data_IF_454763350366
#
_entry.id   IF_454763350366
#
_cell.length_a   1.000
_cell.length_b   1.000
_cell.length_c   1.000
_cell.angle_alpha   90.00
_cell.angle_beta   90.00
_cell.angle_gamma   90.00
#
_symmetry.space_group_name_H-M   'P 1'
#
loop_
_entity.id
_entity.type
_entity.pdbx_description
1 polymer ?
#
# COMPACT_ATOMS: atom_id res chain seq x y z
N UNK A 1 3.98 -22.68 -1.25
CA UNK A 1 4.79 -22.02 -2.70
C UNK A 1 4.95 -20.50 -3.24
N UNK A 2 6.21 -20.35 -3.32
CA UNK A 2 6.14 -18.82 -3.81
C UNK A 2 5.91 -18.59 -5.03
N UNK A 3 4.91 -17.58 -5.42
CA UNK A 3 4.64 -17.11 -6.81
C UNK A 3 5.74 -17.36 -7.74
N UNK A 4 6.16 -18.71 -8.30
CA UNK A 4 6.72 -18.34 -9.26
C UNK A 4 6.62 -17.99 -10.62
N UNK A 5 7.14 -17.81 -11.61
CA UNK A 5 6.69 -17.50 -13.29
C UNK A 5 6.88 -18.58 -13.76
N UNK A 6 5.52 -19.96 -13.79
CA UNK A 6 4.81 -20.69 -14.09
C UNK A 6 3.61 -20.75 -13.81
N UNK A 7 3.51 -21.96 -15.02
CA UNK A 7 1.51 -22.33 -14.82
C UNK A 7 1.07 -23.23 -13.69
N UNK A 8 0.16 -22.62 -12.76
CA UNK A 8 -0.58 -23.55 -11.83
C UNK A 8 0.49 -22.50 -10.06
N UNK A 9 0.93 -21.46 -10.87
CA UNK A 9 1.61 -21.18 -9.34
C UNK A 9 1.42 -19.83 -9.62
N UNK A 10 2.16 -18.42 -10.20
CA UNK A 10 1.73 -17.12 -10.58
C UNK A 10 1.22 -16.81 -11.27
N UNK A 11 1.06 -18.36 -12.39
CA UNK A 11 -0.18 -18.20 -14.05
C UNK A 11 -1.03 -19.18 -13.75
N UNK A 12 -2.43 -18.95 -14.22
CA UNK A 12 -3.66 -20.23 -14.13
C UNK A 12 -2.79 -21.34 -14.69
N UNK A 13 -2.90 -22.25 -14.27
CA UNK A 13 -2.77 -23.77 -14.79
C UNK A 13 -3.55 -24.29 -16.75
N UNK A 14 -2.87 -25.08 -16.85
CA UNK A 14 -4.03 -25.11 -18.09
C UNK A 14 -5.44 -25.77 -18.17
N UNK A 15 -5.38 -26.47 -17.26
CA UNK A 15 -6.60 -26.71 -17.14
C UNK A 15 -7.68 -25.66 -16.35
N UNK A 16 -7.43 -24.59 -15.96
CA UNK A 16 -8.18 -23.85 -15.25
C UNK A 16 -8.25 -22.47 -16.71
N UNK A 17 -7.41 -22.43 -17.47
CA UNK A 17 -7.54 -21.77 -18.10
C UNK A 17 -8.33 -22.18 -19.37
N UNK A 18 -8.70 -23.78 -19.63
CA UNK A 18 -9.60 -24.09 -20.12
C UNK A 18 -10.54 -24.21 -19.76
N UNK A 19 -11.12 -24.20 -18.66
CA UNK A 19 -12.28 -24.58 -18.10
C UNK A 19 -12.99 -22.89 -18.19
N UNK A 20 -12.43 -21.80 -17.63
CA UNK A 20 -12.72 -20.01 -18.00
C UNK A 20 -13.06 -20.16 -19.86
N UNK A 21 -12.02 -20.74 -20.47
CA UNK A 21 -12.46 -19.99 -21.51
C UNK A 21 -13.68 -21.10 -22.16
N UNK A 22 -13.85 -22.84 -21.74
CA UNK A 22 -15.32 -22.87 -22.12
C UNK A 22 -16.41 -22.41 -21.51
N UNK A 23 -16.61 -22.06 -20.40
CA UNK A 23 -17.77 -20.92 -19.71
C UNK A 23 -17.98 -19.75 -20.66
N UNK A 24 -16.82 -19.04 -21.22
CA UNK A 24 -16.97 -17.62 -21.75
C UNK A 24 -17.77 -18.48 -23.57
N UNK A 25 -16.77 -19.60 -24.23
CA UNK A 25 -17.56 -19.88 -24.83
C UNK A 25 -19.20 -20.21 -24.84
N UNK A 26 -19.39 -20.78 -24.17
CA UNK A 26 -20.80 -21.25 -23.63
C UNK A 26 -21.58 -19.63 -22.92
N UNK A 27 -20.86 -18.56 -22.86
CA UNK A 27 -21.91 -17.35 -22.68
C UNK A 27 -22.25 -17.50 -21.40
N UNK A 28 -21.44 -18.48 -20.06
CA UNK A 28 -21.74 -18.93 -18.92
C UNK A 28 -21.70 -17.33 -18.21
N UNK A 29 -22.35 -16.50 -17.36
CA UNK A 29 -21.92 -15.70 -16.47
C UNK A 29 -21.00 -16.11 -15.35
N UNK A 30 -19.75 -15.87 -14.81
CA UNK A 30 -18.99 -16.45 -14.48
C UNK A 30 -18.30 -15.41 -13.44
N UNK A 31 -18.09 -16.09 -12.09
CA UNK A 31 -17.70 -15.05 -10.94
C UNK A 31 -16.49 -15.83 -10.57
N UNK A 32 -15.63 -15.13 -10.58
CA UNK A 32 -13.76 -15.65 -10.70
C UNK A 32 -13.53 -15.48 -8.99
N UNK A 33 -13.23 -16.82 -8.03
CA UNK A 33 -12.97 -16.51 -6.80
C UNK A 33 -11.74 -16.98 -6.66
N UNK A 34 -10.71 -16.40 -6.46
CA UNK A 34 -9.46 -16.33 -6.71
C UNK A 34 -9.00 -16.34 -4.95
N UNK A 35 -8.61 -17.95 -4.68
CA UNK A 35 -8.40 -18.60 -3.42
C UNK A 35 -6.29 -18.68 -3.77
N UNK A 36 -6.01 -17.62 -2.85
CA UNK A 36 -4.61 -17.48 -3.45
C UNK A 36 -3.33 -16.40 -2.34
N UNK A 37 -2.43 -17.23 -1.95
CA UNK A 37 -2.08 -16.41 -0.73
C UNK A 37 -1.20 -15.06 -1.49
N UNK A 38 -1.39 -14.92 -2.77
CA UNK A 38 -0.86 -13.38 -3.43
C UNK A 38 -1.50 -13.69 -5.02
N UNK A 39 -0.58 -12.57 -5.88
CA UNK A 39 -1.33 -11.81 -6.79
C UNK A 39 -1.20 -13.41 -8.02
N UNK A 40 -2.20 -13.41 -9.17
CA UNK A 40 -2.26 -13.96 -9.92
C UNK A 40 -2.27 -13.16 -11.35
N UNK A 41 -1.17 -13.50 -12.22
CA UNK A 41 -1.71 -12.92 -13.63
C UNK A 41 -2.92 -12.92 -14.24
N UNK A 42 -3.67 -12.19 -14.35
CA UNK A 42 -5.04 -12.20 -15.30
C UNK A 42 -5.11 -11.63 -16.60
N UNK A 43 -4.11 -10.47 -17.02
CA UNK A 43 -4.31 -10.20 -18.05
C UNK A 43 -4.88 -10.53 -19.21
N UNK A 44 -4.49 -11.68 -19.91
CA UNK A 44 -4.72 -12.31 -21.14
C UNK A 44 -6.08 -12.94 -21.05
N UNK A 45 -6.07 -13.37 -20.13
CA UNK A 45 -7.67 -14.35 -19.79
C UNK A 45 -8.97 -12.79 -19.50
N UNK A 46 -8.68 -11.79 -18.64
CA UNK A 46 -10.02 -10.53 -19.17
C UNK A 46 -10.08 -9.94 -20.24
N UNK A 47 -8.75 -10.01 -21.12
CA UNK A 47 -8.65 -9.37 -22.25
C UNK A 47 -9.28 -10.33 -23.34
N UNK A 48 -9.37 -11.70 -22.93
CA UNK A 48 -9.69 -12.82 -24.00
C UNK A 48 -11.19 -13.35 -23.64
N UNK A 49 -11.52 -12.77 -22.40
CA UNK A 49 -13.03 -13.26 -21.95
C UNK A 49 -14.50 -12.16 -21.77
N UNK A 50 -15.86 -12.36 -21.62
CA UNK A 50 -16.66 -11.53 -21.69
C UNK A 50 -17.52 -12.17 -20.76
N UNK A 51 -17.34 -13.22 -20.09
CA UNK A 51 -18.44 -13.99 -19.42
C UNK A 51 -17.86 -13.46 -17.69
N UNK A 52 -16.81 -12.83 -17.41
CA UNK A 52 -16.46 -13.09 -16.38
C UNK A 52 -17.04 -11.68 -15.71
N UNK A 53 -17.96 -11.58 -14.64
CA UNK A 53 -18.74 -10.68 -14.17
C UNK A 53 -18.37 -9.88 -13.00
N UNK A 54 -17.61 -10.87 -12.17
CA UNK A 54 -16.95 -10.17 -10.79
C UNK A 54 -15.81 -10.98 -10.61
N UNK A 55 -14.67 -10.62 -9.71
CA UNK A 55 -13.48 -11.35 -9.13
C UNK A 55 -13.63 -11.01 -7.75
N UNK A 56 -13.47 -12.11 -7.12
CA UNK A 56 -13.65 -12.19 -5.66
C UNK A 56 -11.83 -12.40 -5.03
N UNK A 57 -11.07 -12.04 -4.75
CA UNK A 57 -10.24 -12.14 -4.01
C UNK A 57 -10.12 -12.25 -2.58
N UNK A 58 -10.32 -14.07 -1.87
CA UNK A 58 -10.35 -14.56 -0.65
C UNK A 58 -8.87 -14.48 0.07
N UNK A 59 -7.99 -15.10 -0.71
CA UNK A 59 -6.62 -14.92 0.16
C UNK A 59 -6.86 -16.43 0.09
N UNK A 60 -6.24 -16.87 1.34
CA UNK A 60 -6.52 -17.96 2.29
C UNK A 60 -7.24 -17.80 3.73
N UNK A 61 -8.79 -17.97 3.61
CA UNK A 61 -9.44 -17.68 4.13
C UNK A 61 -9.19 -19.14 5.50
N UNK A 62 -9.67 -18.77 6.51
CA UNK A 62 -10.02 -19.59 8.09
C UNK A 62 -10.90 -20.78 7.73
N UNK A 63 -11.44 -21.35 8.96
CA UNK A 63 -12.58 -22.16 8.79
C UNK A 63 -14.40 -21.93 8.14
N UNK A 64 -14.45 -20.47 8.59
CA UNK A 64 -15.47 -19.96 8.21
C UNK A 64 -15.61 -19.52 6.87
N UNK A 65 -14.58 -19.96 6.38
CA UNK A 65 -14.77 -18.94 4.75
C UNK A 65 -15.54 -19.39 3.66
N UNK A 66 -15.88 -20.36 3.99
CA UNK A 66 -17.03 -20.85 2.40
C UNK A 66 -18.29 -20.06 3.01
N UNK A 67 -18.28 -19.75 3.87
CA UNK A 67 -19.23 -19.19 4.66
C UNK A 67 -19.71 -17.25 4.21
N UNK A 68 -18.12 -17.08 4.73
CA UNK A 68 -17.98 -15.85 4.48
C UNK A 68 -18.11 -14.82 2.59
N UNK A 69 -17.63 -16.31 2.00
CA UNK A 69 -17.90 -16.46 0.45
C UNK A 69 -19.43 -16.19 0.37
N UNK A 70 -19.99 -16.99 0.93
CA UNK A 70 -21.54 -17.34 0.41
C UNK A 70 -21.80 -16.43 0.52
N UNK A 71 -21.81 -15.46 1.97
CA UNK A 71 -22.58 -14.19 2.49
C UNK A 71 -22.21 -13.24 1.58
N UNK A 72 -21.23 -13.14 1.09
CA UNK A 72 -21.27 -11.66 0.00
C UNK A 72 -21.54 -11.91 -1.14
N UNK A 73 -21.53 -13.52 -1.74
CA UNK A 73 -22.21 -13.66 -3.59
C UNK A 73 -23.58 -13.73 -2.93
N UNK A 74 -24.26 -13.83 -1.77
CA UNK A 74 -26.04 -13.67 -1.90
C UNK A 74 -25.86 -12.17 -1.35
N UNK A 75 -25.13 -11.60 -1.00
CA UNK A 75 -25.44 -10.07 -0.65
C UNK A 75 -25.99 -9.88 0.25
N UNK A 76 -26.08 -10.52 1.60
CA UNK A 76 -25.83 -10.71 2.75
C UNK A 76 -24.98 -9.72 3.37
N UNK A 77 -23.65 -9.71 2.96
CA UNK A 77 -22.79 -8.57 3.43
C UNK A 77 -22.39 -8.04 2.21
N UNK A 78 -22.11 -6.99 2.74
CA UNK A 78 -21.38 -5.84 1.73
C UNK A 78 -19.71 -5.99 1.28
N UNK A 79 -18.95 -6.17 0.41
CA UNK A 79 -17.95 -6.01 0.43
C UNK A 79 -17.26 -4.97 0.73
N UNK A 80 -15.97 -5.06 1.41
CA UNK A 80 -15.59 -3.64 2.09
C UNK A 80 -13.81 -4.06 1.84
N UNK A 81 -13.34 -5.01 1.44
CA UNK A 81 -12.07 -5.55 1.31
C UNK A 81 -10.96 -4.88 0.81
N UNK A 82 -9.73 -4.48 0.94
CA UNK A 82 -9.07 -3.85 -0.21
C UNK A 82 -7.78 -4.62 -0.69
N UNK A 83 -7.32 -4.08 -1.36
CA UNK A 83 -6.24 -5.17 -1.92
C UNK A 83 -4.91 -4.19 -1.42
N UNK A 84 -4.09 -5.56 -0.38
CA UNK A 84 -2.55 -4.94 -0.01
C UNK A 84 -1.62 -4.92 -0.39
N UNK A 85 -2.17 -5.66 -1.55
CA UNK A 85 -0.69 -5.43 -2.76
C UNK A 85 -1.25 -5.20 -4.39
N UNK A 86 0.04 -4.24 -4.73
CA UNK A 86 -0.21 -4.15 -6.50
C UNK A 86 -0.40 -5.66 -6.90
N UNK A 87 -1.58 -5.49 -7.90
CA UNK A 87 -1.62 -6.60 -8.96
C UNK A 87 -1.46 -5.93 -10.58
N UNK A 88 -0.07 -6.76 -10.92
CA UNK A 88 0.71 -6.40 -12.02
C UNK A 88 -0.39 -7.25 -13.14
N UNK A 89 -0.17 -6.08 -14.58
CA UNK A 89 -0.82 -6.85 -15.76
C UNK A 89 0.12 -7.69 -16.48
N UNK A 90 1.69 -7.82 -15.65
CA UNK A 90 2.58 -8.68 -16.65
C UNK A 90 3.18 -9.32 -15.29
N UNK A 91 4.08 -10.39 -15.18
CA UNK A 91 4.84 -10.75 -14.45
C UNK A 91 6.12 -9.84 -14.38
N UNK A 92 6.37 -9.46 -15.77
CA UNK A 92 7.52 -8.81 -16.26
C UNK A 92 7.56 -7.49 -15.68
N UNK A 93 6.89 -6.74 -15.24
CA UNK A 93 6.58 -5.77 -14.92
C UNK A 93 6.82 -5.52 -13.36
N UNK A 94 7.41 -6.64 -13.10
CA UNK A 94 7.84 -6.69 -11.48
C UNK A 94 9.03 -6.29 -11.24
N UNK A 95 9.51 -5.38 -10.29
CA UNK A 95 11.20 -4.65 -10.29
C UNK A 95 12.08 -5.89 -10.00
N UNK A 96 12.14 -7.20 -9.77
CA UNK A 96 12.46 -8.22 -9.41
C UNK A 96 12.64 -9.46 -9.72
N UNK A 97 11.70 -9.04 -10.91
CA UNK A 97 10.99 -10.48 -11.86
C UNK A 97 11.81 -11.57 -12.31
N UNK A 98 13.27 -10.85 -12.32
CA UNK A 98 14.29 -11.88 -13.10
C UNK A 98 14.78 -12.42 -11.90
N UNK A 99 15.05 -11.90 -11.27
CA UNK A 99 15.67 -12.34 -9.68
C UNK A 99 15.36 -12.95 -8.93
N UNK A 100 14.10 -13.08 -8.68
CA UNK A 100 13.01 -13.61 -7.62
C UNK A 100 13.07 -15.00 -7.50
N UNK A 101 13.18 -15.38 -6.16
CA UNK A 101 13.64 -17.23 -5.92
C UNK A 101 14.35 -18.10 -7.39
N UNK A 102 15.32 -17.70 -7.08
CA UNK A 102 16.86 -18.26 -7.95
C UNK A 102 16.45 -18.34 -9.36
N UNK A 103 15.62 -16.83 -10.15
CA UNK A 103 15.78 -17.21 -11.59
C UNK A 103 16.86 -16.91 -12.28
N UNK A 104 17.74 -16.02 -11.74
CA UNK A 104 18.96 -15.89 -12.14
C UNK A 104 19.74 -16.75 -11.78
N UNK A 105 19.57 -18.05 -11.49
CA UNK A 105 20.58 -19.30 -10.88
C UNK A 105 21.27 -19.06 -9.74
N UNK A 106 21.66 -18.32 -8.91
CA UNK A 106 21.89 -17.85 -7.60
C UNK A 106 20.99 -18.68 -6.73
N UNK A 107 21.62 -20.20 -5.87
CA UNK A 107 21.36 -20.35 -4.69
C UNK A 107 21.48 -19.75 -3.31
N UNK A 108 23.06 -19.43 -3.34
CA UNK A 108 23.51 -18.47 -2.13
C UNK A 108 23.18 -17.50 -1.87
N UNK A 109 22.96 -16.25 -2.44
CA UNK A 109 22.85 -14.90 -2.61
C UNK A 109 21.30 -15.29 -2.64
N UNK A 110 20.11 -13.48 -2.40
CA UNK A 110 19.03 -12.86 -2.98
C UNK A 110 19.41 -11.86 -2.79
N UNK A 111 19.16 -10.64 -3.87
CA UNK A 111 19.34 -9.12 -3.79
C UNK A 111 18.35 -8.75 -3.57
N UNK A 112 17.79 -7.46 -3.03
CA UNK A 112 17.15 -7.11 -2.90
C UNK A 112 17.31 -5.27 -2.88
N UNK A 113 17.21 -5.46 -4.73
CA UNK A 113 17.74 -4.15 -5.45
C UNK A 113 16.79 -3.21 -5.70
N UNK A 114 15.40 -3.59 -5.17
CA UNK A 114 14.39 -2.33 -5.04
C UNK A 114 14.35 -1.14 -4.18
N UNK A 115 15.51 -1.12 -2.93
CA UNK A 115 15.72 -0.03 -2.23
C UNK A 115 14.22 0.14 -1.57
N UNK A 116 13.99 1.72 -1.75
CA UNK A 116 12.57 1.82 -1.59
C UNK A 116 11.44 1.86 -2.31
N UNK A 117 11.72 1.06 -3.53
CA UNK A 117 10.54 0.93 -4.54
C UNK A 117 10.13 -0.24 -4.43
N UNK A 118 9.38 -0.35 -3.63
CA UNK A 118 8.84 -1.98 -2.91
C UNK A 118 7.41 -1.86 -3.43
N UNK A 119 6.80 -2.51 -3.93
CA UNK A 119 4.87 -2.61 -4.58
C UNK A 119 5.28 -1.25 -4.82
N UNK A 120 3.93 -1.06 -5.21
CA UNK A 120 3.00 0.15 -5.15
C UNK A 120 3.90 1.49 -5.39
N UNK A 121 5.10 1.53 -4.65
CA UNK A 121 5.95 2.35 -4.56
C UNK A 121 6.69 2.75 -6.08
N UNK A 122 7.09 1.33 -6.47
CA UNK A 122 7.66 1.25 -7.78
C UNK A 122 6.54 1.52 -8.56
N UNK A 123 5.33 0.93 -8.90
CA UNK A 123 4.59 1.18 -10.19
C UNK A 123 3.99 2.39 -10.24
N UNK A 124 3.54 3.21 -8.60
CA UNK A 124 3.39 4.77 -8.73
C UNK A 124 4.25 5.79 -9.13
N UNK A 125 5.58 5.01 -8.80
CA UNK A 125 7.08 6.07 -9.35
C UNK A 125 7.67 6.28 -10.94
N UNK A 126 7.42 5.10 -11.09
CA UNK A 126 8.00 4.48 -12.50
C UNK A 126 6.67 4.67 -13.62
N UNK A 127 5.77 5.34 -13.48
CA UNK A 127 4.21 5.20 -13.99
C UNK A 127 3.59 3.99 -14.79
N UNK A 128 4.04 3.11 -14.02
CA UNK A 128 3.85 1.93 -14.37
C UNK A 128 1.97 1.42 -14.30
N UNK A 129 1.50 1.45 -14.85
CA UNK A 129 0.40 0.85 -15.11
C UNK A 129 0.28 -0.42 -14.56
N UNK A 130 -0.54 -0.42 -13.01
CA UNK A 130 -0.83 -2.33 -12.78
C UNK A 130 -2.63 -2.20 -13.05
N UNK A 131 -2.45 -3.99 -12.56
CA UNK A 131 -3.98 -4.53 -13.15
C UNK A 131 -4.95 -3.88 -12.74
N UNK A 132 -4.70 -3.81 -10.74
CA UNK A 132 -5.45 -2.97 -10.15
C UNK A 132 -4.06 -2.80 -8.99
N UNK A 133 -4.82 -1.58 -8.58
CA UNK A 133 -3.73 -0.62 -7.77
C UNK A 133 -3.82 -1.30 -6.14
N UNK A 134 -2.90 -0.68 -5.32
CA UNK A 134 -2.24 -0.98 -4.10
C UNK A 134 -4.17 -0.34 -3.60
N UNK A 135 -4.65 -0.93 -2.57
CA UNK A 135 -5.99 -0.45 -1.90
C UNK A 135 -6.87 -0.25 -2.89
N UNK A 136 -7.16 -0.93 -3.85
CA UNK A 136 -8.15 -1.21 -5.12
C UNK A 136 -9.28 -2.08 -4.20
N UNK A 137 -10.24 -1.71 -4.41
CA UNK A 137 -11.56 -2.85 -4.17
C UNK A 137 -13.58 -2.13 -4.12
N UNK A 138 -13.67 -2.86 -5.01
CA UNK A 138 -15.27 -2.52 -5.05
C UNK A 138 -16.23 -3.10 -3.82
N UNK A 139 -17.30 -2.29 -4.52
CA UNK A 139 -18.68 -2.38 -3.12
C UNK A 139 -19.24 -2.77 -4.05
N UNK A 140 -20.94 -3.14 -3.45
CA UNK A 140 -22.06 -3.23 -3.38
C UNK A 140 -23.22 -2.28 -3.55
N UNK A 141 -21.73 -0.92 -3.02
CA UNK A 141 -22.49 0.13 -2.81
C UNK A 141 -21.22 1.28 -3.16
N UNK A 142 -21.96 2.71 -3.74
CA UNK A 142 -20.72 3.74 -3.71
C UNK A 142 -20.41 4.70 -2.51
N UNK A 143 -19.24 5.43 -2.51
CA UNK A 143 -19.03 6.36 -1.46
C UNK A 143 -18.52 7.42 -2.41
N UNK A 144 -18.79 8.71 -1.46
CA UNK A 144 -18.04 10.20 -1.91
C UNK A 144 -17.47 10.36 -0.68
N UNK A 145 -16.04 10.94 -1.07
CA UNK A 145 -15.45 10.93 0.07
C UNK A 145 -14.75 12.99 -0.30
N UNK A 146 -15.02 13.55 0.66
CA UNK A 146 -14.60 14.99 1.04
C UNK A 146 -13.21 15.34 1.92
N UNK A 147 -12.74 16.08 1.62
CA UNK A 147 -11.95 16.99 2.56
C UNK A 147 -12.81 17.62 2.98
N UNK A 148 -12.98 18.10 4.77
CA UNK A 148 -13.80 18.80 5.76
C UNK A 148 -12.79 19.73 5.97
N UNK A 149 -11.48 19.37 6.32
CA UNK A 149 -10.45 20.19 7.11
C UNK A 149 -8.93 19.49 6.67
N UNK A 150 -8.01 20.23 7.78
CA UNK A 150 -6.69 20.13 7.38
C UNK A 150 -6.47 20.73 8.63
N UNK A 151 -5.58 20.38 9.62
CA UNK A 151 -4.88 21.12 10.84
C UNK A 151 -3.79 20.30 11.12
N UNK A 152 -2.77 21.02 11.89
CA UNK A 152 -1.13 20.62 11.73
C UNK A 152 -1.35 20.88 13.78
N UNK A 153 -0.38 19.91 14.50
CA UNK A 153 0.25 19.94 15.71
C UNK A 153 1.80 19.31 15.12
N UNK A 154 2.48 19.64 16.11
CA UNK A 154 3.73 19.12 16.44
C UNK A 154 4.21 17.68 16.28
N UNK A 155 3.20 17.07 16.48
CA UNK A 155 3.38 15.63 16.24
C UNK A 155 2.73 15.33 15.25
N UNK A 156 2.22 15.82 14.10
CA UNK A 156 1.52 15.33 12.69
C UNK A 156 0.37 16.15 12.26
N UNK A 157 -0.02 15.67 10.87
CA UNK A 157 -1.21 16.37 10.37
C UNK A 157 -2.35 15.76 10.46
N UNK A 158 -3.52 16.45 11.30
CA UNK A 158 -5.14 15.60 11.06
C UNK A 158 -5.97 16.16 9.93
N UNK A 159 -6.41 15.14 9.43
CA UNK A 159 -6.80 15.03 8.01
C UNK A 159 -8.77 14.84 8.23
N UNK A 160 -9.21 15.72 8.23
CA UNK A 160 -10.87 15.45 8.69
C UNK A 160 -11.86 15.12 7.21
N UNK A 161 -12.26 13.73 6.86
CA UNK A 161 -12.81 13.88 6.04
C UNK A 161 -14.29 13.77 6.16
N UNK A 162 -15.27 13.71 5.59
CA UNK A 162 -16.79 13.02 4.91
C UNK A 162 -16.63 12.41 4.37
N UNK A 163 -17.12 11.09 4.88
CA UNK A 163 -17.48 10.14 3.99
C UNK A 163 -18.82 9.61 3.83
N UNK A 164 -20.02 9.72 2.39
CA UNK A 164 -20.71 9.35 2.75
C UNK A 164 -21.45 8.22 2.10
N UNK A 165 -22.56 7.31 2.00
CA UNK A 165 -23.17 6.12 1.09
C UNK A 165 -23.79 6.46 -0.08
N UNK A 166 -23.83 7.07 -0.90
CA UNK A 166 -24.36 7.33 -2.31
C UNK A 166 -25.07 6.83 -2.63
N UNK A 167 -25.02 5.61 -2.99
CA UNK A 167 -26.02 4.27 -2.85
C UNK A 167 -27.32 4.49 -2.79
N UNK A 168 -28.21 3.70 -3.19
CA UNK A 168 -29.38 3.76 -2.68
C UNK A 168 -30.07 2.29 -2.08
N UNK A 169 -29.17 1.17 -2.04
CA UNK A 169 -29.68 -0.28 -2.00
C UNK A 169 -29.16 -0.51 -0.78
N UNK A 170 -27.54 -0.83 -0.98
CA UNK A 170 -26.99 -1.55 0.90
C UNK A 170 -26.50 -0.67 1.47
N UNK A 171 -26.03 -1.48 2.03
CA UNK A 171 -25.10 -0.80 3.50
C UNK A 171 -24.20 -1.23 2.90
N UNK A 172 -22.48 -0.18 3.82
CA UNK A 172 -21.14 -0.83 3.26
C UNK A 172 -20.65 0.07 4.08
N UNK A 173 -19.35 -0.32 3.95
CA UNK A 173 -18.10 0.24 4.49
C UNK A 173 -16.82 0.96 3.85
N UNK A 174 -16.36 1.92 3.77
CA UNK A 174 -15.07 2.80 2.90
C UNK A 174 -14.36 2.53 3.69
N UNK A 175 -13.21 2.39 2.87
CA UNK A 175 -11.84 2.77 3.73
C UNK A 175 -11.26 4.14 3.24
N UNK A 176 -10.95 4.99 3.51
CA UNK A 176 -10.33 6.65 3.14
C UNK A 176 -8.73 5.82 3.41
N UNK A 177 -8.23 6.18 2.04
CA UNK A 177 -6.78 5.79 2.41
C UNK A 177 -5.87 7.78 1.89
N UNK A 178 -5.14 8.38 2.66
CA UNK A 178 -4.01 9.16 3.01
C UNK A 178 -2.47 9.02 2.23
N UNK A 179 -2.36 9.28 1.01
CA UNK A 179 -1.03 9.74 0.51
C UNK A 179 -0.38 10.86 1.01
N UNK A 180 0.88 10.88 0.68
CA UNK A 180 1.47 12.32 1.03
C UNK A 180 2.71 12.05 -0.42
N UNK A 181 2.68 13.04 -1.27
CA UNK A 181 4.11 13.68 -2.07
C UNK A 181 5.14 14.15 -1.23
N UNK A 182 6.08 14.05 -1.35
CA UNK A 182 6.92 14.84 -0.80
C UNK A 182 7.82 15.68 -1.89
N UNK A 183 8.65 16.91 -0.88
CA UNK A 183 9.52 17.39 -1.69
C UNK A 183 10.60 16.93 -2.46
N UNK A 184 10.72 17.19 -3.99
CA UNK A 184 11.49 16.02 -4.55
C UNK A 184 12.76 17.34 -4.82
N UNK A 185 14.00 16.56 -4.69
CA UNK A 185 15.07 17.02 -4.51
C UNK A 185 16.28 16.65 -5.23
N UNK A 186 16.32 15.77 -6.34
CA UNK A 186 16.64 15.19 -6.39
C UNK A 186 17.65 13.55 -5.96
N UNK A 187 16.75 13.82 -4.95
CA UNK A 187 17.54 12.60 -3.73
C UNK A 187 16.44 11.34 -3.89
N UNK A 188 17.03 10.19 -3.78
CA UNK A 188 15.70 9.31 -4.17
C UNK A 188 15.09 8.77 -3.45
N UNK A 189 13.53 9.20 -3.59
CA UNK A 189 12.01 9.47 -3.15
C UNK A 189 10.98 8.78 -3.97
N UNK A 190 10.28 8.14 -3.39
CA UNK A 190 9.22 7.46 -4.22
C UNK A 190 7.55 9.07 -4.41
N UNK A 191 6.84 8.38 -5.24
CA UNK A 191 6.14 9.52 -6.04
C UNK A 191 4.81 9.53 -4.27
N UNK A 192 4.22 8.85 -4.14
CA UNK A 192 3.34 9.25 -3.21
C UNK A 192 3.89 7.71 -2.19
N UNK A 193 3.72 8.23 -0.77
CA UNK A 193 3.75 7.25 0.15
C UNK A 193 2.34 6.92 0.67
N UNK A 194 1.56 6.27 1.46
CA UNK A 194 0.53 5.95 2.34
C UNK A 194 0.78 6.46 3.84
N UNK A 195 0.54 7.30 4.03
CA UNK A 195 0.50 8.22 5.56
C UNK A 195 -0.46 8.16 6.27
N UNK A 196 -1.24 7.72 6.10
CA UNK A 196 -2.75 6.96 6.81
C UNK A 196 -4.12 6.65 5.98
N UNK A 197 -4.93 5.98 7.08
CA UNK A 197 -6.12 5.74 6.57
C UNK A 197 -6.88 5.22 7.80
N UNK A 198 -8.42 4.89 7.37
CA UNK A 198 -9.43 4.37 8.58
C UNK A 198 -10.53 4.43 7.46
N UNK A 199 -11.07 3.25 8.28
CA UNK A 199 -12.13 2.34 7.76
C UNK A 199 -13.86 3.34 8.57
N UNK A 200 -14.72 3.53 7.57
CA UNK A 200 -15.24 3.54 8.16
C UNK A 200 -16.49 2.87 8.93
N UNK A 201 -17.74 2.74 10.10
CA UNK A 201 -18.36 1.89 10.21
C UNK A 201 -19.20 1.71 9.24
N UNK A 202 -20.42 1.29 9.23
CA UNK A 202 -21.31 0.68 8.44
C UNK A 202 -22.60 1.76 8.48
N UNK A 203 -22.59 2.22 6.63
CA UNK A 203 -23.34 3.50 6.73
C UNK A 203 -24.09 2.78 5.95
N UNK A 204 -25.47 2.76 6.12
CA UNK A 204 -27.06 3.04 4.89
C UNK A 204 -26.31 3.88 3.97
N UNK A 205 -27.83 3.39 3.17
CA UNK A 205 -27.77 4.69 1.78
C UNK A 205 -28.00 6.06 2.64
N UNK A 206 -27.70 7.38 2.12
CA UNK A 206 -27.40 8.59 2.54
C UNK A 206 -26.84 8.48 4.06
N UNK A 207 -26.57 7.94 4.34
CA UNK A 207 -25.39 8.44 6.13
C UNK A 207 -24.18 8.73 5.75
N UNK A 208 -23.80 9.31 6.89
CA UNK A 208 -22.71 10.12 6.64
C UNK A 208 -21.70 9.86 7.73
N UNK A 209 -20.44 9.84 7.89
CA UNK A 209 -18.98 9.81 8.80
C UNK A 209 -18.20 10.42 8.49
N UNK A 210 -17.96 11.79 9.59
CA UNK A 210 -16.77 12.19 10.17
C UNK A 210 -15.14 11.31 10.15
N UNK A 211 -14.43 11.08 9.83
CA UNK A 211 -13.39 10.71 9.87
C UNK A 211 -12.32 11.58 10.07
N UNK A 212 -11.37 11.69 10.96
CA UNK A 212 -10.30 12.35 11.87
C UNK A 212 -8.99 11.54 11.47
N UNK A 213 -8.70 11.72 10.93
CA UNK A 213 -6.93 10.78 10.87
C UNK A 213 -5.70 11.41 10.43
N UNK A 214 -5.06 11.04 11.52
CA UNK A 214 -3.76 11.29 12.57
C UNK A 214 -2.61 10.66 11.47
N UNK A 215 -2.34 11.72 10.95
CA UNK A 215 -0.84 11.71 10.18
C UNK A 215 0.30 11.38 11.03
N UNK A 216 1.17 10.53 11.64
CA UNK A 216 2.07 10.83 12.18
C UNK A 216 3.40 11.57 11.53
N UNK A 217 3.87 12.69 12.38
CA UNK A 217 5.19 13.20 11.82
C UNK A 217 6.16 12.60 11.14
N UNK A 218 6.41 11.43 11.58
CA UNK A 218 7.28 10.61 11.15
C UNK A 218 6.97 10.02 9.81
N UNK A 219 5.82 9.70 9.50
CA UNK A 219 5.30 9.48 8.10
C UNK A 219 5.48 11.07 7.02
N UNK A 220 6.04 12.15 7.07
CA UNK A 220 6.23 12.66 6.56
C UNK A 220 7.89 12.86 6.36
N UNK A 221 8.56 12.19 6.92
CA UNK A 221 10.32 11.90 6.86
C UNK A 221 10.95 10.78 6.13
N UNK A 222 11.76 11.40 4.88
CA UNK A 222 12.68 10.41 4.74
C UNK A 222 13.91 9.90 5.33
N UNK A 223 14.61 9.29 4.74
CA UNK A 223 15.72 8.46 4.97
C UNK A 223 17.11 8.90 4.25
N UNK A 224 18.16 9.68 4.96
CA UNK A 224 18.89 10.48 4.01
C UNK A 224 20.42 9.56 4.64
N UNK A 225 21.00 8.67 3.57
CA UNK A 225 21.77 7.56 3.59
C UNK A 225 23.29 8.03 4.29
N UNK A 226 23.50 9.04 3.36
CA UNK A 226 25.17 10.28 3.82
C UNK A 226 24.90 10.32 5.35
N UNK A 227 23.56 11.14 5.74
CA UNK A 227 23.81 11.61 7.40
C UNK A 227 23.39 10.66 7.78
N UNK A 228 22.78 9.39 7.84
CA UNK A 228 22.04 8.25 8.64
C UNK A 228 21.29 8.66 9.58
N UNK A 229 20.13 9.41 8.69
CA UNK A 229 19.20 9.96 9.29
C UNK A 229 17.73 9.99 9.04
N UNK A 230 16.65 10.26 9.47
CA UNK A 230 15.68 10.49 9.12
C UNK A 230 14.77 11.66 9.25
N UNK A 231 14.73 12.40 8.45
CA UNK A 231 14.64 13.86 8.05
C UNK A 231 13.19 14.37 7.23
N UNK A 232 12.51 15.10 8.04
CA UNK A 232 11.41 15.78 7.48
C UNK A 232 11.92 16.87 6.60
N UNK A 233 12.54 17.18 5.06
CA UNK A 233 12.59 18.44 4.51
C UNK A 233 11.66 19.30 4.31
N UNK A 234 12.74 20.86 4.28
CA UNK A 234 11.22 21.44 4.31
C UNK A 234 10.98 22.08 2.67
N UNK A 235 9.92 22.37 2.65
CA UNK A 235 9.10 22.43 0.82
C UNK A 235 7.74 22.04 1.51
N UNK A 236 6.64 21.79 0.51
CA UNK A 236 5.49 21.78 0.03
C UNK A 236 5.19 20.19 0.22
N UNK A 237 4.41 19.86 0.57
CA UNK A 237 3.88 18.12 0.37
C UNK A 237 2.03 17.74 0.11
N UNK A 238 1.89 17.28 -1.21
CA UNK A 238 0.93 16.93 -1.39
C UNK A 238 0.28 16.03 -0.94
N UNK A 239 -0.84 16.52 -0.38
CA UNK A 239 -2.00 15.57 0.33
C UNK A 239 -2.91 14.61 -0.44
N UNK A 240 -2.78 13.91 -0.48
CA UNK A 240 -3.75 12.98 -1.83
C UNK A 240 -5.11 11.98 -1.09
N UNK A 241 -6.13 12.16 -1.65
CA UNK A 241 -7.23 11.29 -0.40
C UNK A 241 -8.11 10.31 -1.82
N UNK A 242 -8.46 8.97 -1.09
CA UNK A 242 -9.13 8.59 -1.84
C UNK A 242 -9.38 7.45 -1.38
N UNK A 243 -9.87 5.98 -2.33
CA UNK A 243 -10.24 4.92 -1.07
C UNK A 243 -9.31 3.55 -2.13
N UNK A 244 -8.52 4.37 -3.10
CA UNK A 244 -7.30 3.25 -3.48
C UNK A 244 -5.85 4.37 -4.15
N UNK A 245 -5.44 4.06 -4.41
CA UNK A 245 -4.23 4.94 -4.72
C UNK A 245 -4.33 4.96 -6.26
N UNK A 246 -5.10 4.46 -7.25
CA UNK A 246 -5.53 5.31 -8.49
C UNK A 246 -6.58 6.24 -7.89
N UNK A 247 -7.26 6.14 -6.84
CA UNK A 247 -8.49 7.31 -7.14
C UNK A 247 -8.12 8.34 -6.19
N UNK A 248 -7.08 8.06 -5.31
CA UNK A 248 -6.10 9.20 -4.46
C UNK A 248 -6.35 10.60 -5.32
N UNK A 249 -6.98 11.83 -5.15
CA UNK A 249 -7.13 12.75 -5.82
C UNK A 249 -5.84 13.87 -4.54
N UNK A 250 -5.33 14.74 -5.26
CA UNK A 250 -4.33 15.91 -4.77
C UNK A 250 -5.68 16.22 -3.95
N UNK A 251 -5.70 16.56 -2.71
CA UNK A 251 -7.08 17.78 -1.89
C UNK A 251 -6.31 18.39 -1.09
N UNK A 252 -4.96 18.63 -0.82
CA UNK A 252 -4.76 19.81 0.34
C UNK A 252 -2.74 19.83 -0.09
N UNK A 253 -2.29 21.08 0.53
CA UNK A 253 -0.98 21.00 0.79
C UNK A 253 -0.64 21.08 2.28
N UNK A 254 0.56 20.63 2.25
CA UNK A 254 1.45 20.86 3.56
C UNK A 254 2.90 21.51 3.55
N UNK A 255 2.73 22.77 4.25
CA UNK A 255 4.65 23.47 4.32
C UNK A 255 4.81 23.84 4.98
N UNK A 256 6.46 22.58 4.85
CA UNK A 256 7.18 22.70 6.28
C UNK A 256 8.23 23.64 5.99
N UNK A 257 8.42 24.84 6.56
CA UNK A 257 9.46 26.15 6.81
C UNK A 257 10.88 25.63 6.92
N UNK A 258 11.56 24.61 7.56
CA UNK A 258 12.84 24.22 7.59
C UNK A 258 12.89 22.17 7.54
N UNK A 259 13.60 22.19 7.58
CA UNK A 259 14.62 20.75 8.21
C UNK A 259 14.36 19.95 9.13
N UNK A 260 13.65 19.00 9.11
CA UNK A 260 13.75 18.66 11.03
C UNK A 260 14.06 17.48 11.22
N UNK A 261 15.44 17.08 11.94
CA UNK A 261 15.77 15.65 12.07
C UNK A 261 14.94 15.30 12.97
N UNK A 262 14.73 13.94 12.86
CA UNK A 262 13.32 12.98 13.41
C UNK A 262 14.35 12.26 14.15
N UNK A 263 15.22 11.41 13.66
CA UNK A 263 16.07 10.23 14.07
C UNK A 263 17.18 10.18 13.50
N UNK A 264 18.27 9.83 14.44
CA UNK A 264 19.56 9.80 14.07
C UNK A 264 19.87 8.49 13.92
N UNK A 265 20.07 7.50 12.76
CA UNK A 265 20.20 5.80 13.18
C UNK A 265 21.91 5.78 13.47
N UNK A 266 22.55 4.56 13.04
CA UNK A 266 24.10 4.37 12.60
C UNK A 266 23.97 3.15 11.99
N UNK A 267 25.23 3.15 11.01
CA UNK A 267 24.98 2.37 9.82
C UNK A 267 25.89 1.11 10.83
N UNK A 268 25.24 0.00 10.23
CA UNK A 268 25.71 -1.41 10.95
C UNK A 268 26.39 -1.87 10.28
N UNK A 269 27.08 -1.78 8.53
CA UNK A 269 27.47 -2.85 7.72
C UNK A 269 27.61 -1.87 6.17
N UNK A 270 28.86 -1.97 5.89
CA UNK A 270 29.19 -1.47 4.61
C UNK A 270 28.36 -2.43 3.65
N UNK A 271 27.13 -2.35 2.77
CA UNK A 271 26.70 -3.08 1.90
C UNK A 271 26.96 -2.36 0.23
N UNK A 272 28.36 -2.51 0.27
CA UNK A 272 28.74 -1.18 -1.00
C UNK A 272 28.23 -1.98 -2.49
N UNK A 273 28.38 -3.27 -2.97
CA UNK A 273 27.94 -3.97 -3.37
C UNK A 273 26.58 -4.33 -4.10
N UNK A 274 25.70 -4.32 -3.23
CA UNK A 274 24.30 -4.11 -3.79
C UNK A 274 23.85 -3.13 -4.85
N UNK A 275 23.77 -3.22 -6.05
CA UNK A 275 23.32 -2.29 -7.36
C UNK A 275 21.53 -2.32 -7.18
N UNK A 276 20.97 -1.75 -6.77
CA UNK A 276 20.14 -1.08 -6.65
C UNK A 276 19.57 -0.64 -7.64
N UNK A 277 17.59 -0.78 -8.76
CA UNK A 277 17.19 -0.30 -9.63
C UNK A 277 16.93 0.74 -9.92
N UNK A 278 17.35 1.44 -11.22
CA UNK A 278 17.76 2.56 -11.04
C UNK A 278 16.61 3.67 -10.99
N UNK A 279 16.78 4.91 -10.52
CA UNK A 279 15.89 5.40 -9.94
C UNK A 279 15.24 6.62 -11.45
N UNK A 280 14.32 7.12 -10.44
CA UNK A 280 13.47 7.77 -11.62
C UNK A 280 13.06 9.67 -11.00
N UNK A 281 14.05 9.82 -10.24
CA UNK A 281 14.42 11.25 -9.38
C UNK A 281 14.08 12.41 -10.75
N UNK A 282 14.48 12.52 -11.70
CA UNK A 282 14.41 13.32 -12.95
C UNK A 282 12.86 13.58 -12.87
N UNK A 283 12.53 12.61 -13.49
CA UNK A 283 10.74 12.12 -14.24
C UNK A 283 10.33 12.59 -12.44
N UNK A 284 10.36 12.58 -11.39
CA UNK A 284 9.91 12.66 -9.77
C UNK A 284 10.15 14.20 -9.90
N UNK A 285 10.94 14.86 -10.15
CA UNK A 285 11.13 16.53 -10.04
C UNK A 285 10.00 16.90 -10.56
N UNK A 286 10.03 16.30 -12.30
CA UNK A 286 9.11 16.68 -12.97
C UNK A 286 7.71 17.07 -12.81
N UNK A 287 7.45 15.55 -12.61
CA UNK A 287 6.07 15.63 -12.03
C UNK A 287 5.55 16.24 -10.57
N UNK A 288 6.51 16.64 -9.82
CA UNK A 288 6.61 17.35 -8.51
C UNK A 288 6.51 18.98 -8.88
N UNK A 289 6.83 19.62 -9.68
CA UNK A 289 6.59 20.93 -10.45
C UNK A 289 5.06 21.18 -10.69
N UNK A 290 4.50 20.11 -11.04
CA UNK A 290 2.87 20.01 -11.61
C UNK A 290 1.68 19.93 -10.19
N UNK A 291 2.14 18.93 -9.83
CA UNK A 291 1.14 18.90 -8.52
C UNK A 291 1.38 20.25 -7.51
N UNK A 292 2.39 20.86 -7.46
CA UNK A 292 2.90 21.71 -6.42
C UNK A 292 2.48 22.78 -7.04
N UNK A 293 2.04 23.05 -8.26
CA UNK A 293 1.59 24.07 -9.07
C UNK A 293 -0.03 24.13 -8.58
N UNK A 294 -0.80 22.76 -8.70
CA UNK A 294 -1.89 22.73 -8.61
C UNK A 294 -2.18 22.73 -6.70
N UNK A 295 -1.39 23.04 -5.79
CA UNK A 295 -1.55 23.29 -4.95
C UNK A 295 -2.15 24.77 -4.48
N UNK A 296 -1.71 25.65 -5.16
CA UNK A 296 -2.22 27.42 -4.90
C UNK A 296 -3.53 27.30 -4.93
N UNK A 297 -4.49 26.47 -5.56
CA UNK A 297 -5.33 26.02 -5.97
C UNK A 297 -6.55 25.32 -4.76
N UNK A 298 -5.54 24.51 -3.45
CA UNK A 298 -5.94 24.06 -2.77
C UNK A 298 -5.83 24.24 -1.13
N UNK A 299 -6.56 23.74 -0.26
CA UNK A 299 -6.19 24.40 1.10
C UNK A 299 -4.79 23.84 1.48
N UNK A 300 -3.90 24.89 2.26
CA UNK A 300 -2.44 24.67 2.53
C UNK A 300 -2.55 25.13 3.99
N UNK A 301 -1.83 24.20 4.57
CA UNK A 301 -1.41 24.77 6.28
C UNK A 301 0.14 24.24 6.02
N UNK A 302 0.10 25.09 6.86
CA UNK A 302 1.88 25.04 7.59
C UNK A 302 2.38 24.15 8.91
N UNK A 303 3.12 23.39 8.83
CA UNK A 303 3.45 22.35 9.85
C UNK A 303 4.83 22.26 10.01
N UNK A 304 4.94 22.55 11.35
CA UNK A 304 5.94 22.63 11.77
C UNK A 304 6.22 21.38 12.82
N UNK A 305 6.67 20.01 12.55
CA UNK A 305 7.27 19.07 13.39
C UNK A 305 8.06 19.31 14.70
N UNK A 306 8.10 18.47 15.11
CA UNK A 306 8.81 18.18 16.33
C UNK A 306 9.30 16.67 16.33
N UNK A 307 10.97 16.61 16.28
CA UNK A 307 11.19 15.13 16.54
C UNK A 307 10.66 14.78 18.11
N UNK A 308 10.21 13.72 17.66
CA UNK A 308 9.80 12.61 19.03
C UNK A 308 10.70 12.00 20.05
N UNK A 309 10.67 12.53 21.45
CA UNK A 309 11.35 12.07 22.37
C UNK A 309 11.56 10.52 22.26
N UNK A 310 12.74 10.13 22.13
CA UNK A 310 12.82 8.87 22.06
C UNK A 310 12.68 8.47 23.68
N UNK A 311 11.75 7.40 24.10
CA UNK A 311 11.77 6.93 25.32
C UNK A 311 12.70 5.82 25.17
N UNK A 312 13.81 6.00 25.64
CA UNK A 312 15.22 5.06 25.97
C UNK A 312 14.57 4.12 26.72
N UNK A 313 14.23 3.32 26.13
CA UNK A 313 13.93 1.78 27.30
C UNK A 313 15.30 1.58 27.76
N UNK A 314 15.89 2.02 29.09
CA UNK A 314 17.04 1.63 29.50
C UNK A 314 16.57 0.29 29.88
N UNK A 315 17.11 -0.95 29.80
CA UNK A 315 16.82 -1.78 30.73
C UNK A 315 18.17 -1.38 31.60
N UNK A 316 17.42 -1.94 32.90
CA UNK A 316 18.08 -1.82 33.97
C UNK A 316 19.62 -2.41 33.94
N UNK A 317 20.72 -1.38 34.42
CA UNK A 317 21.86 -1.92 33.87
C UNK A 317 22.34 -2.71 35.01
N UNK A 318 21.35 -3.96 35.19
CA UNK A 318 22.09 -5.28 36.33
C UNK A 318 21.61 -6.31 35.95
N UNK A 319 20.45 -6.33 35.24
CA UNK A 319 19.86 -7.47 34.91
C UNK A 319 20.53 -8.63 34.00
N UNK A 320 21.45 -9.24 34.44
CA UNK A 320 22.27 -10.63 33.76
C UNK A 320 20.66 -11.02 33.54
N UNK A 321 20.53 -11.41 32.48
CA UNK A 321 19.24 -12.23 31.64
C UNK A 321 19.95 -13.51 31.47
N UNK A 322 20.10 -14.72 31.86
CA UNK A 322 20.65 -16.33 31.16
C UNK A 322 20.34 -16.25 29.87
N UNK A 323 21.47 -16.69 29.05
CA UNK A 323 21.12 -16.70 27.81
C UNK A 323 20.22 -17.51 27.25
N UNK A 324 19.63 -18.50 28.14
CA UNK A 324 18.46 -19.47 28.25
C UNK A 324 17.16 -18.76 28.34
N UNK A 325 17.13 -17.90 28.86
CA UNK A 325 15.78 -17.26 28.96
C UNK A 325 15.50 -16.08 27.86
N UNK A 326 16.59 -15.25 27.38
CA UNK A 326 16.96 -14.25 26.11
C UNK A 326 16.68 -15.39 25.28
N UNK A 327 17.04 -16.73 25.00
CA UNK A 327 16.42 -17.73 23.55
C UNK A 327 15.44 -18.14 23.79
N UNK A 328 14.70 -18.23 24.92
CA UNK A 328 13.13 -18.62 25.25
C UNK A 328 12.03 -17.38 24.97
N UNK A 329 12.66 -16.04 25.24
CA UNK A 329 12.24 -14.56 24.75
C UNK A 329 12.44 -14.82 23.20
N UNK A 330 13.11 -14.85 22.49
CA UNK A 330 13.28 -14.69 20.93
C UNK A 330 12.49 -15.69 20.03
N UNK A 331 12.53 -16.98 20.62
CA UNK A 331 12.42 -18.06 19.96
C UNK A 331 10.51 -18.81 20.18
N UNK A 332 10.21 -17.60 21.47
CA UNK A 332 8.79 -18.60 22.36
C UNK A 332 9.14 -19.61 22.70
N UNK A 333 8.46 -20.39 23.88
CA UNK A 333 8.39 -21.35 24.46
C UNK A 333 7.76 -22.75 23.45
N UNK A 334 8.47 -23.19 22.67
CA UNK A 334 7.63 -24.28 21.79
C UNK A 334 7.01 -25.79 22.86
N UNK A 335 7.30 -25.37 24.14
CA UNK A 335 6.86 -26.83 24.73
C UNK A 335 5.35 -26.04 25.22
N UNK A 336 4.51 -25.51 24.55
CA UNK A 336 3.17 -25.87 25.43
C UNK A 336 1.99 -25.15 23.70
N UNK A 337 2.83 -26.03 22.51
CA UNK A 337 1.47 -26.04 21.84
C UNK A 337 1.24 -27.51 22.03
#
# INVERSE_FOLDING_TARGET
KDRRKRKGDYYLSDQEEKDLYFLNEQKIPTVLIINAGGPVELTDLLAGTENICAILNISQLGQEGGNAVADILFGEFTPSGKLTTTWTKRYDDCPAAEEFSYLNGNLETEEYAEGIYVGYRYFDSFGIEPLFSFGYGLSYTEFDIRLCGINTASKGVTVTVEVENTGTTYSGKEVVQIYASLPQDGSRKEFRRLVGYEKTEELKPGEKEILNIVLPAKAFASFLEEQQEWRIQAGAYGIWIGNSLSEAKLSAGVKVSADVMMEKTKKLEDHSEVVEIKDCAEELCRRAEEWTALLEELPNVSFEPEAEEKKVCRFPEETEIPVEDLISLLYGNMSEI
#
